data_IF_974257268319
#
_entry.id   IF_974257268319
#
_cell.length_a   1.000
_cell.length_b   1.000
_cell.length_c   1.000
_cell.angle_alpha   90.00
_cell.angle_beta   90.00
_cell.angle_gamma   90.00
#
_symmetry.space_group_name_H-M   'P 1'
#
loop_
_entity.id
_entity.type
_entity.pdbx_description
1 polymer ?
#
# COMPACT_ATOMS: atom_id res chain seq x y z
N UNK A 1 19.78 -0.31 4.89
CA UNK A 1 20.01 0.04 6.14
C UNK A 1 18.90 1.75 5.88
N UNK A 2 18.73 2.35 5.02
CA UNK A 2 17.78 3.37 4.83
C UNK A 2 16.14 3.12 5.34
N UNK A 3 15.80 2.16 4.84
CA UNK A 3 14.39 1.77 5.07
C UNK A 3 14.25 0.90 6.25
N UNK A 4 14.99 1.01 6.92
CA UNK A 4 15.01 0.35 8.76
C UNK A 4 14.21 1.66 9.56
N UNK A 5 14.97 2.43 8.80
CA UNK A 5 14.55 4.36 10.11
C UNK A 5 12.92 4.03 9.52
N UNK A 6 12.65 4.01 8.36
CA UNK A 6 11.06 4.22 7.84
C UNK A 6 10.29 3.92 8.04
N UNK A 7 10.55 1.89 7.87
CA UNK A 7 10.23 0.98 8.45
C UNK A 7 9.51 1.36 10.54
N UNK A 8 10.53 1.77 10.91
CA UNK A 8 10.40 1.90 12.61
C UNK A 8 9.36 3.68 12.80
N UNK A 9 9.94 4.42 11.74
CA UNK A 9 9.02 5.79 11.66
C UNK A 9 7.29 5.13 11.67
N UNK A 10 7.40 4.33 10.29
CA UNK A 10 5.80 3.70 10.49
C UNK A 10 5.19 2.61 11.27
N UNK A 11 6.23 2.29 11.77
CA UNK A 11 5.92 1.41 12.96
C UNK A 11 5.59 1.73 14.44
N UNK A 12 5.86 2.70 14.64
CA UNK A 12 5.62 4.18 16.02
C UNK A 12 4.15 4.71 15.59
N UNK A 13 3.94 4.99 14.43
CA UNK A 13 3.00 5.69 13.61
C UNK A 13 1.61 4.70 13.86
N UNK A 14 1.81 3.61 13.53
CA UNK A 14 0.68 2.51 13.36
C UNK A 14 0.27 1.69 14.81
N UNK A 15 0.95 3.09 16.00
CA UNK A 15 0.68 2.55 17.32
C UNK A 15 1.99 2.29 18.18
N UNK A 16 2.91 1.27 17.42
CA UNK A 16 3.89 0.78 17.57
C UNK A 16 3.78 -0.10 18.99
N UNK A 17 4.60 0.50 20.42
CA UNK A 17 4.43 -0.28 21.80
C UNK A 17 4.81 -1.52 22.23
N UNK A 18 5.84 -2.61 21.07
CA UNK A 18 6.45 -4.06 21.56
C UNK A 18 7.99 -3.49 21.62
N UNK A 19 8.16 -3.16 22.93
CA UNK A 19 9.36 -3.02 23.78
C UNK A 19 10.50 -3.91 23.22
N UNK A 20 10.16 -5.29 23.33
CA UNK A 20 10.71 -6.44 23.15
C UNK A 20 11.31 -6.36 21.72
N UNK A 21 10.26 -6.11 20.63
CA UNK A 21 10.23 -5.83 19.35
C UNK A 21 11.48 -4.65 19.27
N UNK A 22 11.36 -3.88 19.52
CA UNK A 22 12.09 -2.07 19.36
C UNK A 22 13.42 -3.09 19.43
N UNK A 23 13.78 -3.37 20.77
CA UNK A 23 15.36 -3.69 20.85
C UNK A 23 15.85 -4.88 20.43
N UNK A 24 15.15 -6.03 19.97
CA UNK A 24 15.70 -6.77 19.38
C UNK A 24 16.05 -6.09 17.77
N UNK A 25 15.11 -5.24 16.99
CA UNK A 25 15.51 -4.14 15.54
C UNK A 25 16.36 -3.76 16.53
N UNK A 26 16.88 -2.96 16.96
CA UNK A 26 17.84 -1.49 17.32
C UNK A 26 18.91 -2.62 17.07
N UNK A 27 19.20 -3.99 17.71
CA UNK A 27 20.01 -4.78 18.09
C UNK A 27 20.85 -5.38 16.84
N UNK A 28 19.67 -5.69 15.92
CA UNK A 28 20.05 -6.05 14.56
C UNK A 28 20.22 -5.08 13.53
N UNK A 29 20.07 -3.74 13.80
CA UNK A 29 20.31 -2.44 13.56
C UNK A 29 21.74 -2.12 13.39
N UNK A 30 22.15 -2.21 14.55
CA UNK A 30 23.39 -1.65 15.21
C UNK A 30 24.44 -2.73 14.49
N UNK A 31 24.11 -4.04 14.32
CA UNK A 31 24.99 -4.85 13.41
C UNK A 31 25.20 -4.60 12.17
N UNK A 32 23.76 -4.35 11.49
CA UNK A 32 24.20 -3.95 10.32
C UNK A 32 24.90 -2.71 9.95
N UNK A 33 24.84 -1.59 10.96
CA UNK A 33 25.52 -0.11 10.93
C UNK A 33 27.11 -0.76 10.87
N UNK A 34 27.57 -1.14 12.04
CA UNK A 34 28.77 -1.42 12.18
C UNK A 34 29.77 -1.39 11.06
N UNK A 35 29.87 -2.09 9.94
CA UNK A 35 30.88 -1.96 9.06
C UNK A 35 31.06 -0.18 8.56
N UNK A 36 29.76 0.55 8.50
CA UNK A 36 30.16 1.84 8.01
C UNK A 36 30.09 2.67 9.27
N UNK A 37 29.66 2.74 10.75
CA UNK A 37 29.85 3.78 11.66
C UNK A 37 29.66 3.26 12.65
N UNK A 38 31.14 2.29 13.09
CA UNK A 38 31.32 1.20 14.21
C UNK A 38 30.97 2.06 15.63
N UNK A 39 31.53 2.96 16.05
CA UNK A 39 31.33 3.81 16.89
C UNK A 39 29.80 4.01 17.13
N UNK A 40 29.19 4.76 16.54
CA UNK A 40 27.58 4.98 16.89
C UNK A 40 26.82 3.19 16.99
N UNK A 41 27.53 2.51 15.89
CA UNK A 41 26.69 1.17 16.23
C UNK A 41 26.81 0.36 17.41
N UNK A 42 28.10 0.50 18.22
CA UNK A 42 28.64 0.06 19.31
C UNK A 42 27.75 1.05 20.78
N UNK A 43 27.18 2.02 20.56
CA UNK A 43 26.78 3.30 20.88
C UNK A 43 25.25 2.28 21.15
N UNK A 44 24.49 2.36 20.24
CA UNK A 44 23.08 1.94 19.57
C UNK A 44 22.96 0.35 20.77
N UNK A 45 24.15 -0.44 20.26
CA UNK A 45 24.24 -1.88 21.03
C UNK A 45 24.04 -1.90 22.49
N UNK A 46 24.93 -1.10 23.07
CA UNK A 46 25.14 -0.74 24.72
C UNK A 46 23.38 -0.22 25.34
N UNK A 47 23.15 0.48 24.67
CA UNK A 47 21.33 1.06 24.73
C UNK A 47 20.57 0.23 24.85
N UNK A 48 20.36 -0.44 23.57
CA UNK A 48 19.92 -1.66 23.23
C UNK A 48 19.51 -2.75 24.77
N UNK A 49 20.72 -2.98 25.01
CA UNK A 49 21.32 -3.71 26.50
C UNK A 49 21.90 -5.10 25.66
N UNK A 50 22.42 -4.92 24.78
CA UNK A 50 23.65 -5.66 23.93
C UNK A 50 24.99 -6.01 24.68
N UNK A 51 25.07 -7.44 24.66
CA UNK A 51 26.32 -7.88 25.19
C UNK A 51 27.44 -7.65 24.62
N UNK A 52 28.51 -7.34 25.33
CA UNK A 52 30.09 -7.50 24.39
C UNK A 52 29.98 -6.72 23.42
N UNK A 53 30.72 -6.58 22.80
CA UNK A 53 31.23 -5.85 21.32
C UNK A 53 30.45 -6.22 19.81
N UNK A 54 29.67 -4.85 19.48
CA UNK A 54 29.08 -5.55 18.09
C UNK A 54 29.66 -6.15 16.96
N UNK A 55 31.34 -5.77 17.17
CA UNK A 55 32.50 -6.38 15.77
C UNK A 55 31.97 -8.23 16.24
N UNK A 56 32.27 -8.85 17.31
CA UNK A 56 32.06 -9.96 17.95
C UNK A 56 30.44 -10.55 17.55
N UNK A 57 29.70 -10.15 17.39
CA UNK A 57 28.48 -10.00 16.72
C UNK A 57 28.08 -10.91 15.86
N UNK A 58 27.29 -12.04 15.49
CA UNK A 58 26.72 -12.63 14.68
C UNK A 58 25.46 -12.29 13.90
N UNK A 59 25.16 -11.89 13.03
CA UNK A 59 23.86 -11.76 12.30
C UNK A 59 23.29 -12.96 12.18
N UNK A 60 22.29 -13.12 12.44
CA UNK A 60 21.13 -14.61 11.39
C UNK A 60 20.43 -13.83 10.95
N UNK A 61 20.03 -13.91 9.75
CA UNK A 61 19.27 -13.26 8.52
C UNK A 61 17.81 -14.74 8.90
N UNK A 62 16.91 -14.02 9.30
CA UNK A 62 15.69 -14.65 9.65
C UNK A 62 15.17 -14.96 8.51
N UNK A 63 15.01 -16.48 7.77
CA UNK A 63 13.80 -16.61 6.75
C UNK A 63 12.65 -16.18 7.11
N UNK A 64 12.09 -15.49 5.65
CA UNK A 64 10.81 -14.71 6.01
C UNK A 64 9.86 -15.66 5.25
N UNK A 65 8.79 -15.76 6.36
CA UNK A 65 7.74 -16.16 6.29
C UNK A 65 6.47 -15.95 5.08
N UNK A 66 5.88 -16.97 4.47
CA UNK A 66 4.81 -15.92 3.31
C UNK A 66 3.76 -15.34 3.71
N UNK A 67 3.41 -15.60 5.01
CA UNK A 67 2.35 -14.35 5.98
C UNK A 67 2.78 -13.06 5.57
N UNK A 68 4.25 -13.11 5.66
CA UNK A 68 5.44 -11.23 5.62
C UNK A 68 4.48 -10.83 4.55
N UNK A 69 4.35 -11.60 3.38
CA UNK A 69 4.47 -10.82 2.19
C UNK A 69 2.94 -9.97 1.78
N UNK A 70 2.23 -10.37 2.35
CA UNK A 70 0.56 -10.08 2.72
C UNK A 70 0.20 -8.98 3.46
N UNK A 71 0.80 -9.02 4.40
CA UNK A 71 1.04 -8.34 5.76
C UNK A 71 1.76 -6.98 5.26
N UNK A 72 2.96 -7.14 4.80
CA UNK A 72 3.95 -5.97 3.88
C UNK A 72 3.38 -5.37 3.19
N UNK A 73 2.60 -5.87 1.91
CA UNK A 73 1.41 -5.78 1.33
C UNK A 73 0.49 -4.85 1.40
N UNK A 74 0.07 -5.10 2.62
CA UNK A 74 -1.57 -4.25 3.25
C UNK A 74 -1.09 -3.07 4.18
N UNK A 75 0.21 -3.12 4.92
CA UNK A 75 0.91 -1.77 5.24
C UNK A 75 1.64 -0.89 4.00
N UNK A 76 2.32 -1.03 2.96
CA UNK A 76 2.42 -0.66 1.77
C UNK A 76 1.74 0.20 1.17
N UNK A 77 0.36 -0.52 0.76
CA UNK A 77 -1.02 -0.21 0.40
C UNK A 77 -1.49 1.23 1.25
N UNK A 78 -1.12 1.23 2.81
CA UNK A 78 -2.01 1.66 3.52
C UNK A 78 -1.46 3.23 3.46
N UNK A 79 0.11 2.95 3.49
CA UNK A 79 1.26 4.16 3.03
C UNK A 79 1.34 5.01 2.08
N UNK A 80 0.16 3.88 0.66
CA UNK A 80 0.43 4.92 -0.53
C UNK A 80 -0.90 5.36 -0.66
N UNK A 81 -2.07 5.20 -0.17
CA UNK A 81 -3.48 5.66 0.40
C UNK A 81 -3.33 6.87 1.27
N UNK A 82 -2.30 7.01 2.22
CA UNK A 82 -2.27 7.94 3.30
C UNK A 82 -1.56 9.37 2.30
N UNK A 83 -0.36 9.01 1.69
CA UNK A 83 0.29 9.89 1.14
C UNK A 83 -0.52 10.74 0.06
N UNK A 84 -1.45 9.32 -0.88
CA UNK A 84 -2.79 9.90 -2.02
C UNK A 84 -3.60 10.63 -0.95
N UNK A 85 -4.19 10.62 -0.02
CA UNK A 85 -4.86 11.24 0.77
C UNK A 85 -4.47 12.64 1.67
N UNK A 86 -3.27 12.59 2.07
CA UNK A 86 -2.78 14.20 2.12
C UNK A 86 -2.43 14.92 0.89
N UNK A 87 -1.99 14.22 -0.46
CA UNK A 87 -2.10 15.41 -1.74
C UNK A 87 -3.19 15.80 -1.52
N UNK A 88 -4.47 15.11 -1.67
CA UNK A 88 -5.68 15.17 -1.93
C UNK A 88 -6.26 16.10 -1.26
N UNK A 89 -6.00 16.03 0.39
CA UNK A 89 -6.35 16.72 1.37
C UNK A 89 -5.73 18.67 1.02
N UNK A 90 -4.66 18.60 0.33
CA UNK A 90 -3.42 19.25 0.55
C UNK A 90 -4.36 20.58 -0.64
N UNK A 91 -4.75 19.75 -2.20
CA UNK A 91 -5.24 20.42 -3.16
C UNK A 91 -7.54 20.64 -2.77
N UNK A 92 -7.65 20.28 -2.34
CA UNK A 92 -9.20 20.28 -1.03
C UNK A 92 -9.29 21.80 -0.38
N UNK A 93 -8.14 21.92 0.55
CA UNK A 93 -7.81 23.11 1.34
C UNK A 93 -7.88 24.41 0.34
N UNK A 94 -7.30 24.38 -0.89
CA UNK A 94 -6.88 25.53 -1.20
C UNK A 94 -8.10 26.03 -2.25
N UNK A 95 -9.12 25.06 -2.11
CA UNK A 95 -10.37 25.25 -3.16
C UNK A 95 -11.77 25.39 -1.93
N UNK A 96 -11.53 25.03 -0.85
CA UNK A 96 -12.40 24.76 0.38
C UNK A 96 -11.90 26.02 0.83
N UNK A 97 -12.59 27.10 1.37
CA UNK A 97 -12.37 28.35 2.54
C UNK A 97 -13.41 27.42 4.07
N UNK A 98 -13.69 26.53 3.74
CA UNK A 98 -14.22 25.80 5.42
C UNK A 98 -13.22 24.42 5.67
N UNK A 99 -13.36 24.28 7.07
CA UNK A 99 -12.41 23.23 7.61
C UNK A 99 -12.74 21.76 6.98
N UNK A 100 -12.30 20.94 6.43
CA UNK A 100 -12.66 19.75 6.05
C UNK A 100 -12.84 18.72 6.42
N UNK A 101 -14.08 18.12 7.39
CA UNK A 101 -14.85 17.90 8.25
C UNK A 101 -14.66 16.18 8.12
N UNK A 102 -14.72 15.49 6.92
CA UNK A 102 -14.58 14.15 6.11
C UNK A 102 -14.03 14.13 5.11
N UNK A 103 -13.99 12.73 5.01
CA UNK A 103 -12.61 11.98 3.89
C UNK A 103 -13.91 11.13 3.28
N UNK A 104 -14.08 10.57 2.16
CA UNK A 104 -15.04 8.93 1.58
C UNK A 104 -13.57 8.83 0.56
N UNK A 105 -13.28 7.64 0.78
CA UNK A 105 -12.33 7.04 -0.46
C UNK A 105 -13.10 5.56 -1.09
N UNK A 106 -13.52 5.70 -2.54
CA UNK A 106 -14.38 4.79 -2.81
C UNK A 106 -13.03 3.92 -3.66
N UNK A 107 -13.42 2.80 -3.35
CA UNK A 107 -12.22 2.01 -3.71
C UNK A 107 -12.87 1.37 -5.16
N UNK A 108 -11.99 0.79 -5.86
CA UNK A 108 -12.57 0.28 -7.26
C UNK A 108 -13.17 -0.87 -6.85
N UNK A 109 -13.74 -1.16 -8.14
CA UNK A 109 -14.70 -2.18 -8.60
C UNK A 109 -14.09 -3.25 -9.04
N UNK A 110 -14.63 -4.35 -8.51
CA UNK A 110 -13.96 -5.70 -8.09
C UNK A 110 -13.68 -6.28 -9.82
N UNK A 111 -14.15 -6.08 -10.62
CA UNK A 111 -13.94 -5.98 -12.24
C UNK A 111 -12.81 -5.52 -12.47
N UNK A 112 -12.63 -4.36 -11.91
CA UNK A 112 -10.98 -3.48 -12.51
C UNK A 112 -10.26 -4.44 -11.94
N UNK A 113 -9.96 -4.65 -10.26
CA UNK A 113 -8.91 -5.60 -9.51
C UNK A 113 -9.05 -7.17 -10.99
N UNK A 114 -9.53 -7.73 -10.93
CA UNK A 114 -9.62 -8.78 -11.94
C UNK A 114 -8.98 -8.58 -12.59
N UNK A 115 -9.13 -7.19 -13.39
CA UNK A 115 -8.67 -7.11 -15.04
C UNK A 115 -6.86 -6.88 -14.69
N UNK A 116 -6.84 -6.21 -14.04
CA UNK A 116 -5.08 -5.95 -13.29
C UNK A 116 -4.63 -7.39 -12.77
N UNK A 117 -5.08 -8.14 -12.05
CA UNK A 117 -4.46 -9.30 -11.81
C UNK A 117 -4.42 -9.73 -12.97
N UNK A 118 -4.83 -10.29 -14.45
CA UNK A 118 -4.86 -10.91 -15.24
C UNK A 118 -3.95 -10.54 -16.01
N UNK A 119 -4.10 -9.25 -16.11
CA UNK A 119 -3.00 -8.37 -16.79
C UNK A 119 -1.43 -8.44 -16.38
N UNK A 120 -1.31 -8.45 -15.44
CA UNK A 120 -0.34 -8.75 -14.23
C UNK A 120 0.40 -10.13 -14.69
N UNK A 121 -0.59 -11.37 -14.36
CA UNK A 121 -0.07 -12.29 -15.06
C UNK A 121 0.24 -12.95 -16.45
N UNK A 122 -0.29 -11.86 -16.97
CA UNK A 122 -0.14 -11.99 -18.95
C UNK A 122 1.26 -11.40 -19.01
N UNK A 123 1.80 -10.49 -18.27
CA UNK A 123 3.14 -10.24 -18.36
C UNK A 123 4.24 -10.56 -17.59
N UNK A 124 3.77 -11.75 -16.45
CA UNK A 124 4.44 -11.86 -16.16
C UNK A 124 5.07 -13.50 -16.80
N UNK A 125 4.22 -14.11 -17.48
CA UNK A 125 3.98 -15.24 -18.71
C UNK A 125 4.70 -14.44 -20.20
N UNK A 126 5.35 -13.67 -19.98
CA UNK A 126 5.51 -13.16 -21.45
C UNK A 126 4.90 -13.02 -22.45
N UNK A 127 3.38 -12.89 -22.41
CA UNK A 127 2.32 -12.97 -23.22
C UNK A 127 2.50 -11.91 -24.18
N UNK A 128 1.86 -12.70 -25.28
CA UNK A 128 1.89 -11.13 -26.41
C UNK A 128 1.11 -10.10 -26.19
N UNK A 129 1.39 -9.27 -25.61
CA UNK A 129 0.25 -8.26 -25.13
C UNK A 129 -0.48 -7.98 -26.58
N UNK A 130 -0.27 -7.78 -28.08
CA UNK A 130 -1.45 -7.33 -28.67
C UNK A 130 -2.14 -8.18 -28.79
N UNK A 131 -2.12 -10.24 -27.78
CA UNK A 131 -3.24 -10.61 -27.82
C UNK A 131 -4.04 -10.61 -26.72
N UNK A 132 -3.27 -9.63 -25.21
CA UNK A 132 -4.21 -9.92 -24.23
C UNK A 132 -5.54 -9.75 -24.30
N UNK A 133 -5.81 -8.55 -25.05
CA UNK A 133 -7.18 -8.42 -24.79
C UNK A 133 -8.19 -9.24 -25.45
N UNK A 134 -7.52 -10.34 -26.13
CA UNK A 134 -8.49 -11.73 -26.62
C UNK A 134 -8.39 -12.49 -25.50
N UNK A 135 -7.43 -12.88 -24.53
CA UNK A 135 -7.58 -13.40 -22.97
C UNK A 135 -8.00 -12.82 -22.20
N UNK A 136 -8.20 -11.59 -22.28
CA UNK A 136 -9.14 -10.95 -21.12
C UNK A 136 -10.63 -11.17 -21.58
N UNK A 137 -10.71 -10.89 -22.59
CA UNK A 137 -12.06 -11.27 -22.98
C UNK A 137 -12.62 -12.32 -22.95
N UNK A 138 -12.37 -13.44 -22.70
CA UNK A 138 -12.80 -14.95 -22.85
C UNK A 138 -12.24 -14.82 -20.81
N UNK A 139 -11.96 -14.15 -20.01
CA UNK A 139 -12.33 -14.25 -18.75
C UNK A 139 -13.91 -14.00 -18.28
N UNK A 140 -13.89 -14.97 -17.07
CA UNK A 140 -15.46 -14.68 -16.93
C UNK A 140 -16.34 -13.34 -16.32
N UNK A 141 -15.34 -12.22 -15.36
CA UNK A 141 -15.56 -10.83 -15.27
C UNK A 141 -15.72 -10.09 -16.64
N UNK A 142 -15.09 -10.68 -17.84
CA UNK A 142 -16.00 -9.86 -19.18
C UNK A 142 -16.96 -10.22 -19.65
N UNK A 143 -17.83 -11.15 -19.46
CA UNK A 143 -18.99 -11.79 -19.72
C UNK A 143 -20.02 -10.75 -19.23
N UNK A 144 -19.73 -10.24 -18.73
CA UNK A 144 -20.78 -8.94 -18.43
C UNK A 144 -21.57 -7.90 -19.12
N UNK A 145 -22.73 -7.84 -19.53
CA UNK A 145 -22.91 -6.79 -20.23
C UNK A 145 -22.75 -5.29 -19.79
N UNK A 146 -22.89 -5.21 -18.82
CA UNK A 146 -22.30 -3.54 -18.27
C UNK A 146 -20.67 -3.73 -18.41
N UNK A 147 -20.17 -4.39 -17.85
CA UNK A 147 -18.26 -4.29 -18.12
C UNK A 147 -18.18 -4.27 -19.37
N UNK A 148 -18.18 -5.50 -20.29
CA UNK A 148 -17.74 -5.55 -21.20
C UNK A 148 -18.00 -4.82 -22.17
N UNK A 149 -18.04 -3.57 -22.51
CA UNK A 149 -17.98 -2.43 -23.55
C UNK A 149 -16.44 -1.44 -22.30
N UNK A 150 -16.59 -1.33 -21.39
CA UNK A 150 -15.43 -0.95 -20.75
C UNK A 150 -14.24 -1.04 -20.30
N UNK A 151 -14.30 -2.54 -20.58
CA UNK A 151 -12.94 -3.10 -20.78
C UNK A 151 -11.37 -2.89 -21.43
N UNK A 152 -11.83 -2.56 -22.72
CA UNK A 152 -10.92 -1.74 -23.64
C UNK A 152 -10.18 -0.36 -23.24
N UNK A 153 -11.39 0.52 -22.23
CA UNK A 153 -10.65 1.79 -22.22
C UNK A 153 -9.93 1.61 -20.57
N UNK A 154 -10.65 0.71 -19.79
CA UNK A 154 -9.62 0.61 -18.51
C UNK A 154 -8.49 -0.44 -18.66
N UNK A 155 -8.34 -1.04 -19.79
CA UNK A 155 -7.15 -1.98 -20.00
C UNK A 155 -6.27 -0.94 -21.16
N UNK A 156 -6.31 -0.33 -21.32
CA UNK A 156 -5.71 1.03 -22.09
C UNK A 156 -4.96 1.98 -20.82
N UNK A 157 -5.68 1.88 -19.78
CA UNK A 157 -5.04 2.72 -18.21
C UNK A 157 -4.18 1.67 -17.63
N UNK A 158 -4.31 0.63 -18.18
CA UNK A 158 -3.32 -0.61 -17.28
C UNK A 158 -2.48 -0.86 -17.54
N UNK A 159 -2.18 -1.12 -18.66
CA UNK A 159 -1.21 -1.01 -19.81
C UNK A 159 -0.06 0.19 -20.10
N UNK A 160 -0.19 1.32 -19.64
CA UNK A 160 0.12 2.27 -19.06
C UNK A 160 0.91 2.47 -17.89
N UNK A 161 0.20 1.97 -16.98
CA UNK A 161 0.77 1.44 -15.10
C UNK A 161 1.07 0.65 -15.15
N UNK A 162 0.83 -0.76 -15.76
CA UNK A 162 1.89 -2.02 -15.21
C UNK A 162 3.02 -1.76 -15.98
N UNK A 163 3.78 -0.84 -16.56
CA UNK A 163 5.05 -0.62 -16.43
C UNK A 163 5.80 0.14 -15.60
N UNK A 164 4.90 0.76 -14.84
CA UNK A 164 5.47 1.47 -13.55
C UNK A 164 5.43 1.49 -12.39
N UNK A 165 4.32 0.69 -12.00
CA UNK A 165 4.89 -0.53 -11.00
C UNK A 165 5.89 -0.86 -10.70
N UNK A 166 6.59 -0.68 -9.60
CA UNK A 166 8.02 -1.45 -9.11
C UNK A 166 7.24 -3.00 -8.95
N UNK A 167 8.02 -3.95 -8.83
CA UNK A 167 7.86 -5.45 -8.03
C UNK A 167 6.97 -5.49 -7.16
N UNK A 168 7.29 -4.25 -6.02
CA UNK A 168 6.52 -4.73 -4.65
C UNK A 168 4.95 -4.19 -5.19
N UNK A 169 4.61 -3.09 -5.81
CA UNK A 169 3.36 -2.78 -5.99
C UNK A 169 2.78 -3.75 -6.96
N UNK A 170 3.50 -4.90 -7.92
CA UNK A 170 2.39 -5.84 -8.10
C UNK A 170 2.26 -7.08 -7.58
N UNK A 171 2.92 -6.83 -6.24
CA UNK A 171 3.13 -8.39 -5.30
C UNK A 171 1.82 -7.57 -4.55
N UNK A 172 1.67 -6.10 -4.41
CA UNK A 172 0.57 -5.46 -3.54
C UNK A 172 -1.09 -6.09 -4.43
N UNK A 173 -0.92 -5.65 -5.10
CA UNK A 173 -2.15 -5.45 -6.17
C UNK A 173 -2.54 -7.69 -6.30
N UNK A 174 -1.40 -8.04 -6.62
CA UNK A 174 -1.64 -9.58 -6.94
C UNK A 174 -1.77 -10.66 -5.74
N UNK A 175 -1.45 -9.97 -4.62
CA UNK A 175 -2.20 -10.49 -3.23
C UNK A 175 -3.37 -10.87 -2.83
N UNK A 176 -4.47 -9.86 -4.02
CA UNK A 176 -5.75 -10.13 -3.85
C UNK A 176 -6.13 -9.17 -2.60
N UNK A 177 -5.48 -8.45 -2.11
CA UNK A 177 -6.16 -7.76 -0.93
C UNK A 177 -7.52 -7.46 -1.09
N UNK A 178 -8.38 -7.15 -0.09
CA UNK A 178 -9.35 -6.70 0.17
C UNK A 178 -9.36 -4.87 0.75
N UNK A 179 -9.06 -3.96 -0.19
CA UNK A 179 -8.61 -2.57 0.15
C UNK A 179 -10.08 -2.31 0.80
N UNK A 180 -10.78 -2.49 1.08
CA UNK A 180 -12.39 -2.14 1.76
C UNK A 180 -11.63 -2.64 3.04
N UNK A 181 -11.60 -3.87 3.30
CA UNK A 181 -11.00 -4.21 4.56
C UNK A 181 -9.69 -3.91 5.52
N UNK A 182 -9.39 -3.45 4.93
CA UNK A 182 -7.84 -3.29 5.23
C UNK A 182 -7.71 -1.79 5.12
N UNK A 183 -8.52 -1.31 4.61
CA UNK A 183 -8.84 0.67 4.94
C UNK A 183 -10.02 0.63 6.08
N UNK A 184 -10.51 -0.33 6.40
CA UNK A 184 -11.76 0.16 7.24
C UNK A 184 -11.38 -0.39 8.62
N UNK A 185 -10.13 -1.52 9.06
CA UNK A 185 -9.19 -1.67 9.89
C UNK A 185 -8.51 -0.57 10.42
N UNK A 186 -7.55 -0.44 9.73
CA UNK A 186 -7.03 1.45 9.42
C UNK A 186 -7.85 2.68 9.64
N UNK A 187 -8.86 2.69 9.58
CA UNK A 187 -9.55 3.87 9.90
C UNK A 187 -9.70 4.51 10.89
N UNK A 188 -9.35 4.24 12.21
CA UNK A 188 -8.99 5.22 13.48
C UNK A 188 -7.76 5.89 12.64
N UNK A 189 -6.68 5.04 12.45
CA UNK A 189 -5.60 5.70 12.45
C UNK A 189 -5.33 6.36 11.02
N UNK A 190 -5.93 5.97 10.26
CA UNK A 190 -6.04 7.15 8.81
C UNK A 190 -6.65 8.70 9.34
N UNK A 191 -7.67 8.56 10.46
CA UNK A 191 -8.69 9.27 10.92
C UNK A 191 -7.69 10.40 11.57
N UNK A 192 -6.96 9.69 12.65
CA UNK A 192 -5.80 10.57 13.27
C UNK A 192 -4.88 11.26 12.58
N UNK A 193 -4.28 10.52 11.28
CA UNK A 193 -3.19 10.78 10.21
C UNK A 193 -3.67 12.38 9.53
N UNK A 194 -4.40 12.12 9.26
CA UNK A 194 -5.01 13.12 8.50
C UNK A 194 -6.44 14.11 9.37
N UNK A 195 -5.76 13.75 10.66
CA UNK A 195 -6.56 15.47 11.53
C UNK A 195 -8.36 15.16 10.80
N UNK A 196 -8.95 14.25 10.97
CA UNK A 196 -10.52 14.34 9.68
C UNK A 196 -11.12 13.61 10.94
N UNK A 197 -12.39 13.85 11.46
CA UNK A 197 -13.57 13.18 12.38
C UNK A 197 -13.96 11.95 11.65
N UNK A 198 -14.34 11.95 10.55
CA UNK A 198 -15.48 11.24 9.87
C UNK A 198 -14.51 10.39 8.46
N UNK A 199 -14.38 9.20 8.61
CA UNK A 199 -14.01 8.55 7.26
C UNK A 199 -14.82 7.35 6.79
N UNK A 200 -15.25 7.34 6.00
CA UNK A 200 -16.04 6.95 4.80
C UNK A 200 -15.50 5.66 3.55
N UNK A 201 -15.52 4.82 3.91
CA UNK A 201 -14.81 3.61 3.17
C UNK A 201 -15.90 2.84 2.59
N UNK A 202 -16.07 2.82 1.24
CA UNK A 202 -16.81 1.53 0.07
C UNK A 202 -16.43 1.30 -1.14
N UNK A 203 -16.97 -0.07 -1.37
CA UNK A 203 -16.86 0.08 -2.85
C UNK A 203 -17.64 0.96 -3.59
N UNK A 204 -16.84 1.08 -4.70
CA UNK A 204 -17.74 1.48 -5.82
C UNK A 204 -19.27 1.06 -6.30
N UNK A 205 -19.88 1.32 -6.26
CA UNK A 205 -21.20 1.04 -6.35
C UNK A 205 -22.23 0.47 -4.91
N UNK A 206 -21.46 0.59 -4.14
CA UNK A 206 -22.25 0.23 -2.88
C UNK A 206 -22.16 1.60 -1.77
N UNK A 207 -21.75 2.60 -2.78
CA UNK A 207 -22.41 4.07 -2.21
C UNK A 207 -22.79 5.37 -2.98
N UNK A 208 -22.64 6.35 -2.50
CA UNK A 208 -22.91 7.91 -3.47
C UNK A 208 -21.56 8.14 -4.08
N UNK A 209 -21.60 8.35 -5.38
CA UNK A 209 -20.37 8.88 -5.97
C UNK A 209 -20.09 10.41 -5.65
N UNK A 210 -19.19 10.50 -4.13
CA UNK A 210 -18.90 11.53 -3.48
C UNK A 210 -17.92 12.12 -4.63
N UNK A 211 -18.20 13.52 -5.38
CA UNK A 211 -17.36 14.26 -5.76
C UNK A 211 -16.60 13.77 -7.51
N UNK A 212 -17.66 12.59 -7.91
CA UNK A 212 -17.34 12.05 -9.09
C UNK A 212 -16.13 11.39 -9.23
N UNK A 213 -15.62 10.97 -7.75
CA UNK A 213 -14.59 10.19 -8.52
C UNK A 213 -14.33 8.90 -7.83
N UNK A 214 -15.75 8.06 -7.98
CA UNK A 214 -15.97 6.80 -8.63
C UNK A 214 -15.62 6.69 -10.21
N UNK A 215 -15.42 6.60 -10.88
CA UNK A 215 -14.93 6.80 -12.21
C UNK A 215 -13.71 6.72 -12.52
N UNK A 216 -12.86 7.41 -11.53
CA UNK A 216 -11.58 7.44 -11.26
C UNK A 216 -10.73 6.36 -11.04
N UNK A 217 -11.38 5.33 -9.96
CA UNK A 217 -10.80 4.57 -9.05
C UNK A 217 -10.56 3.56 -9.36
N UNK A 218 -9.15 3.29 -8.75
CA UNK A 218 -8.23 2.32 -9.38
C UNK A 218 -7.87 0.98 -8.43
N UNK A 219 -7.70 -0.14 -8.55
CA UNK A 219 -7.26 -1.04 -7.73
C UNK A 219 -5.77 0.04 -7.40
N UNK A 220 -5.82 -0.33 -6.00
CA UNK A 220 -4.43 0.94 -5.35
C UNK A 220 -4.16 2.22 -5.81
N UNK A 221 -5.56 2.55 -6.23
CA UNK A 221 -5.53 4.48 -6.38
C UNK A 221 -7.38 4.64 -6.55
N UNK A 222 -7.69 4.73 -4.90
CA UNK A 222 -8.82 4.85 -4.62
C UNK A 222 -9.52 6.41 -5.13
N UNK A 223 -10.56 6.31 -5.48
CA UNK A 223 -11.01 7.46 -5.74
C UNK A 223 -11.75 8.56 -4.05
N UNK A 224 -10.49 9.28 -3.62
CA UNK A 224 -10.39 10.20 -2.87
C UNK A 224 -11.35 11.55 -2.63
N UNK A 225 -12.04 11.84 -1.99
CA UNK A 225 -12.71 13.11 -1.86
C UNK A 225 -13.46 13.73 -0.43
N UNK A 226 -13.36 14.74 -0.34
CA UNK A 226 -13.14 15.95 1.03
C UNK A 226 -14.31 16.36 1.01
N UNK A 227 -15.33 16.32 2.14
CA UNK A 227 -15.97 17.41 2.24
C UNK A 227 -15.75 18.41 3.33
#
# INVERSE_FOLDING_TARGET
HYEVYSDFVWYIRRGGNNGLLGRSLLCDWAKMMHPVTPHISEEIWSIAGGEGLVATAKINFLESEPYDNETLASEKFLQLILDQARQMKTLAERHIDQELSSVTIQCAEEWKASLVRTGIELLENDFPMKQAMKEIMSRPFSQDEEIRPLIPSAWKRIMKQMYKWSPSEKDVIKAGLDEVEILTSASDFLANELGINEISIYLVGNGEDVGGKAKFAFPSEPGIAYI
#
